data_IF_468924835812
#
_entry.id   IF_468924835812
#
_cell.length_a   1.000
_cell.length_b   1.000
_cell.length_c   1.000
_cell.angle_alpha   90.00
_cell.angle_beta   90.00
_cell.angle_gamma   90.00
#
_symmetry.space_group_name_H-M   'P 1'
#
loop_
_entity.id
_entity.type
_entity.pdbx_description
1 polymer ?
#
# COMPACT_ATOMS: atom_id res chain seq x y z
N UNK A 1 -28.25 51.64 -30.20
CA UNK A 1 -27.00 50.42 -30.60
C UNK A 1 -26.06 51.65 -31.54
N UNK A 2 -24.71 52.14 -31.27
CA UNK A 2 -23.35 51.98 -31.64
C UNK A 2 -23.32 51.35 -32.86
N UNK A 3 -23.26 51.73 -33.79
CA UNK A 3 -22.40 51.24 -35.36
C UNK A 3 -21.18 51.67 -35.05
N UNK A 4 -19.93 50.89 -34.53
CA UNK A 4 -18.68 51.63 -34.09
C UNK A 4 -18.30 51.80 -35.33
N UNK A 5 -17.60 53.00 -35.48
CA UNK A 5 -16.77 53.41 -37.40
C UNK A 5 -16.14 52.50 -37.30
N UNK A 6 -15.89 51.29 -38.12
CA UNK A 6 -15.06 50.73 -39.01
C UNK A 6 -15.48 51.11 -40.50
N UNK A 7 -15.32 52.03 -40.95
CA UNK A 7 -14.86 52.47 -42.35
C UNK A 7 -14.01 51.94 -43.05
N UNK A 8 -14.17 51.45 -43.55
CA UNK A 8 -12.98 50.85 -44.35
C UNK A 8 -12.84 51.30 -45.70
N UNK A 9 -11.47 52.01 -45.87
CA UNK A 9 -11.51 52.82 -47.13
C UNK A 9 -11.90 51.46 -48.56
N UNK A 10 -12.62 51.71 -49.33
CA UNK A 10 -13.29 50.99 -50.43
C UNK A 10 -12.68 51.43 -51.83
N UNK A 11 -11.12 51.13 -52.34
CA UNK A 11 -10.49 51.93 -53.27
C UNK A 11 -11.62 51.97 -54.89
N UNK A 12 -12.23 50.93 -54.67
CA UNK A 12 -13.89 51.13 -56.22
C UNK A 12 -14.91 49.88 -55.44
N UNK A 13 -16.29 50.26 -56.00
CA UNK A 13 -17.09 50.00 -55.46
C UNK A 13 -17.01 48.55 -56.39
N UNK A 14 -15.74 47.76 -57.04
CA UNK A 14 -15.96 46.55 -58.18
C UNK A 14 -14.63 45.63 -56.19
N UNK A 15 -14.16 46.86 -56.11
CA UNK A 15 -13.37 45.60 -54.98
C UNK A 15 -14.32 45.58 -53.60
N UNK A 16 -15.19 46.45 -53.32
CA UNK A 16 -16.21 46.27 -52.14
C UNK A 16 -17.02 44.88 -52.77
N UNK A 17 -17.46 44.93 -53.62
CA UNK A 17 -18.43 43.85 -54.24
C UNK A 17 -17.71 42.61 -53.69
N UNK A 18 -16.53 42.67 -54.38
CA UNK A 18 -15.98 41.51 -54.46
C UNK A 18 -15.61 41.21 -53.15
N UNK A 19 -15.05 41.71 -52.51
CA UNK A 19 -15.22 41.39 -50.47
C UNK A 19 -16.21 41.26 -49.47
N UNK A 20 -17.06 41.95 -50.14
CA UNK A 20 -18.48 41.44 -49.35
C UNK A 20 -18.92 40.12 -50.31
N UNK A 21 -18.90 39.43 -50.97
CA UNK A 21 -18.90 37.89 -52.00
C UNK A 21 -17.65 37.20 -51.09
N UNK A 22 -16.66 37.50 -51.18
CA UNK A 22 -15.82 36.77 -50.16
C UNK A 22 -16.66 36.50 -48.86
N UNK A 23 -16.93 37.58 -47.18
CA UNK A 23 -17.17 37.22 -46.54
C UNK A 23 -18.73 36.88 -46.36
N UNK A 24 -19.81 36.76 -47.75
CA UNK A 24 -20.69 35.85 -47.78
C UNK A 24 -20.61 34.86 -47.96
N UNK A 25 -19.65 34.19 -48.40
CA UNK A 25 -18.81 32.69 -48.64
C UNK A 25 -18.14 32.47 -47.57
N UNK A 26 -17.52 33.31 -46.61
CA UNK A 26 -16.84 33.00 -45.30
C UNK A 26 -17.56 32.49 -44.13
N UNK A 27 -18.68 33.23 -44.09
CA UNK A 27 -20.38 33.10 -43.59
C UNK A 27 -20.66 31.89 -43.87
N UNK A 28 -21.26 31.63 -45.13
CA UNK A 28 -21.78 30.38 -45.17
C UNK A 28 -21.08 28.93 -45.16
N UNK A 29 -19.51 29.11 -45.36
CA UNK A 29 -18.81 27.97 -44.58
C UNK A 29 -18.69 27.93 -43.35
N UNK A 30 -18.92 28.73 -42.30
CA UNK A 30 -18.94 28.95 -40.91
C UNK A 30 -20.39 27.42 -40.41
N UNK A 31 -21.14 27.83 -41.58
CA UNK A 31 -22.61 27.24 -41.05
C UNK A 31 -23.11 27.88 -40.04
N UNK A 32 -23.92 27.30 -39.68
CA UNK A 32 -24.89 27.18 -38.37
C UNK A 32 -24.29 27.29 -37.42
N UNK A 33 -23.63 28.20 -36.34
CA UNK A 33 -22.69 27.89 -35.73
C UNK A 33 -24.41 27.25 -34.55
N UNK A 34 -23.55 26.41 -33.55
CA UNK A 34 -24.58 25.56 -32.50
C UNK A 34 -24.19 26.53 -31.18
N UNK A 35 -25.20 28.14 -30.81
CA UNK A 35 -25.29 28.55 -30.06
C UNK A 35 -25.32 28.04 -28.78
N UNK A 36 -26.00 26.40 -28.62
CA UNK A 36 -25.86 25.98 -27.34
C UNK A 36 -24.69 25.02 -26.91
N UNK A 37 -23.38 25.26 -27.78
CA UNK A 37 -22.38 24.15 -27.65
C UNK A 37 -21.51 25.22 -26.37
N UNK A 38 -21.61 26.70 -26.37
CA UNK A 38 -20.64 27.55 -25.19
C UNK A 38 -21.38 26.96 -24.01
N UNK A 39 -22.72 27.09 -24.03
CA UNK A 39 -22.83 26.56 -22.79
C UNK A 39 -22.93 25.10 -22.54
N UNK A 40 -23.13 24.25 -23.00
CA UNK A 40 -22.81 23.19 -23.03
C UNK A 40 -21.47 22.83 -22.47
N UNK A 41 -20.25 23.48 -23.07
CA UNK A 41 -19.29 23.33 -23.11
C UNK A 41 -18.41 23.89 -21.46
N UNK A 42 -19.58 25.21 -20.96
CA UNK A 42 -19.32 25.58 -20.15
C UNK A 42 -19.66 24.60 -18.50
N UNK A 43 -20.95 24.09 -18.76
CA UNK A 43 -21.33 22.54 -18.09
C UNK A 43 -20.56 21.76 -18.09
N UNK A 44 -20.03 20.98 -19.00
CA UNK A 44 -19.30 19.80 -18.99
C UNK A 44 -17.83 20.20 -18.52
N UNK A 45 -17.35 21.78 -18.88
CA UNK A 45 -15.91 21.59 -18.15
C UNK A 45 -16.06 21.95 -16.60
N UNK A 46 -17.06 23.06 -16.58
CA UNK A 46 -17.26 22.74 -14.76
C UNK A 46 -17.32 21.30 -13.98
N UNK A 47 -18.45 20.54 -14.57
CA UNK A 47 -18.21 19.31 -14.04
C UNK A 47 -17.37 18.35 -14.38
N UNK A 48 -16.41 18.27 -15.33
CA UNK A 48 -14.94 17.97 -15.53
C UNK A 48 -13.88 19.09 -14.49
N UNK A 49 -13.58 19.57 -14.26
CA UNK A 49 -13.00 20.67 -13.19
C UNK A 49 -13.28 20.31 -12.07
N UNK A 50 -14.57 19.97 -11.56
CA UNK A 50 -15.39 19.09 -10.36
C UNK A 50 -14.77 17.73 -10.24
N UNK A 51 -14.76 17.25 -10.57
CA UNK A 51 -14.25 15.70 -10.75
C UNK A 51 -12.69 15.69 -10.69
N UNK A 52 -12.21 16.69 -11.47
CA UNK A 52 -10.37 16.50 -11.61
C UNK A 52 -10.03 16.78 -10.38
N UNK A 53 -10.83 17.63 -9.61
CA UNK A 53 -10.51 17.91 -8.07
C UNK A 53 -10.51 17.06 -7.65
N UNK A 54 -11.56 16.32 -6.98
CA UNK A 54 -12.32 14.85 -6.86
C UNK A 54 -11.17 14.02 -6.95
N UNK A 55 -11.24 13.67 -8.32
CA UNK A 55 -10.06 12.40 -8.30
C UNK A 55 -8.44 12.96 -7.74
N UNK A 56 -7.82 14.16 -8.08
CA UNK A 56 -6.45 14.64 -6.89
C UNK A 56 -6.48 14.80 -5.67
N UNK A 57 -7.55 15.44 -5.36
CA UNK A 57 -7.86 14.83 -3.73
C UNK A 57 -7.46 13.37 -3.05
N UNK A 58 -8.30 12.12 -3.76
CA UNK A 58 -8.07 10.96 -4.01
C UNK A 58 -6.82 10.30 -3.42
N UNK A 59 -6.83 10.96 -4.82
CA UNK A 59 -4.83 10.35 -5.18
C UNK A 59 -3.97 10.88 -4.30
N UNK A 60 -4.19 12.01 -3.46
CA UNK A 60 -3.12 12.55 -2.58
C UNK A 60 -3.59 11.35 -1.05
N UNK A 61 -4.75 11.64 -0.90
CA UNK A 61 -5.47 10.95 0.24
C UNK A 61 -4.41 9.12 0.27
N UNK A 62 -4.81 8.92 -0.77
CA UNK A 62 -4.06 7.60 -1.45
C UNK A 62 -2.60 7.65 -0.82
N UNK A 63 -1.93 8.10 -1.49
CA UNK A 63 -0.32 8.05 -1.45
C UNK A 63 -0.02 8.81 0.29
N UNK A 64 -1.03 9.54 1.19
CA UNK A 64 -0.73 9.57 2.59
C UNK A 64 -0.95 8.73 3.08
N UNK A 65 -1.93 7.68 2.58
CA UNK A 65 -2.47 6.48 3.62
C UNK A 65 -1.13 5.31 3.13
N UNK A 66 -0.51 4.87 1.90
CA UNK A 66 0.69 4.52 1.54
C UNK A 66 1.80 4.40 2.00
N UNK A 67 1.83 6.34 2.44
CA UNK A 67 3.21 6.89 3.36
C UNK A 67 3.00 6.19 4.54
N UNK A 68 1.55 6.00 5.31
CA UNK A 68 1.65 5.88 6.87
C UNK A 68 2.23 4.36 6.89
N UNK A 69 1.46 3.52 5.70
CA UNK A 69 1.51 1.83 5.80
C UNK A 69 2.63 1.72 5.38
N UNK A 70 3.83 2.55 5.07
CA UNK A 70 5.36 1.98 4.96
C UNK A 70 5.57 2.12 5.92
N UNK A 71 5.90 3.77 6.67
CA UNK A 71 6.10 3.66 7.80
C UNK A 71 6.09 2.76 9.48
N UNK A 72 4.52 2.15 9.24
CA UNK A 72 4.45 1.32 10.21
C UNK A 72 5.08 -0.13 10.16
N UNK A 73 5.07 -0.69 8.72
CA UNK A 73 5.41 -1.52 8.27
C UNK A 73 6.78 -1.76 8.80
N UNK A 74 7.49 -0.74 8.18
CA UNK A 74 9.06 -0.44 8.71
C UNK A 74 8.88 -0.66 10.46
N UNK A 75 8.63 -0.34 11.33
CA UNK A 75 8.24 0.01 12.64
C UNK A 75 8.17 -1.26 13.12
N UNK A 76 6.96 -1.67 12.35
CA UNK A 76 6.73 -3.15 12.96
C UNK A 76 7.45 -3.96 12.67
N UNK A 77 8.51 -4.35 11.49
CA UNK A 77 9.65 -4.74 11.45
C UNK A 77 10.78 -5.13 12.11
N UNK A 78 10.91 -3.65 12.40
CA UNK A 78 12.26 -3.18 13.91
C UNK A 78 12.30 -4.24 14.79
N UNK A 79 10.37 -3.99 15.53
CA UNK A 79 10.12 -4.26 16.86
C UNK A 79 9.97 -5.86 16.60
N UNK A 80 9.26 -6.36 15.40
CA UNK A 80 9.69 -7.77 15.42
C UNK A 80 10.56 -8.34 15.38
N UNK A 81 11.59 -8.07 14.80
CA UNK A 81 13.11 -8.65 14.73
C UNK A 81 13.67 -8.82 15.95
N UNK A 82 13.29 -7.47 16.62
CA UNK A 82 14.08 -7.46 18.05
C UNK A 82 13.14 -8.42 19.20
N UNK A 83 12.17 -8.45 19.20
CA UNK A 83 11.12 -9.24 20.37
C UNK A 83 11.71 -10.60 19.57
N UNK A 84 12.07 -11.34 18.69
CA UNK A 84 12.18 -12.61 17.99
C UNK A 84 13.26 -13.33 18.26
N UNK A 85 14.05 -12.20 18.65
CA UNK A 85 15.90 -12.50 19.06
C UNK A 85 15.67 -12.75 20.46
N UNK A 86 14.98 -11.85 20.69
CA UNK A 86 14.41 -12.45 22.48
C UNK A 86 13.85 -13.29 22.96
N UNK A 87 12.92 -13.71 22.06
CA UNK A 87 11.88 -15.49 21.74
C UNK A 87 12.98 -16.69 21.81
N UNK A 88 13.51 -16.00 20.56
CA UNK A 88 14.79 -17.36 20.29
C UNK A 88 15.97 -17.42 21.53
N UNK A 89 16.27 -16.60 22.16
CA UNK A 89 17.31 -16.68 22.80
C UNK A 89 16.51 -17.59 24.42
N UNK A 90 15.69 -17.18 24.77
CA UNK A 90 14.51 -17.58 25.90
C UNK A 90 14.41 -19.22 25.52
N UNK A 91 14.23 -19.21 24.30
CA UNK A 91 13.41 -20.43 23.40
C UNK A 91 14.80 -21.58 23.68
N UNK A 92 15.90 -21.29 23.23
CA UNK A 92 17.12 -22.45 23.42
C UNK A 92 17.64 -22.29 25.40
N UNK A 93 17.20 -20.91 25.88
CA UNK A 93 17.35 -21.43 27.25
C UNK A 93 16.30 -22.83 27.96
N UNK A 94 14.94 -22.52 27.69
CA UNK A 94 13.52 -23.05 28.16
C UNK A 94 14.02 -24.08 27.50
N UNK A 95 14.38 -24.75 26.84
CA UNK A 95 14.38 -26.23 25.78
C UNK A 95 15.82 -26.48 26.50
N UNK A 96 16.77 -26.36 26.59
CA UNK A 96 17.97 -26.66 27.54
C UNK A 96 17.34 -27.51 29.10
N UNK A 97 16.63 -26.09 30.02
CA UNK A 97 16.36 -26.70 30.91
C UNK A 97 15.38 -27.39 31.12
N UNK A 98 14.28 -28.13 30.31
CA UNK A 98 13.31 -28.72 29.87
C UNK A 98 13.71 -30.06 29.90
N UNK A 99 14.70 -30.27 28.76
CA UNK A 99 15.36 -31.45 27.93
C UNK A 99 16.61 -31.86 28.73
N UNK A 100 17.21 -31.43 29.93
CA UNK A 100 18.01 -31.51 30.42
C UNK A 100 19.29 -31.52 29.91
N UNK A 101 19.51 -30.45 28.67
CA UNK A 101 20.47 -30.12 27.66
C UNK A 101 19.94 -30.40 26.44
N UNK A 102 20.61 -30.26 25.32
CA UNK A 102 20.65 -29.94 23.73
C UNK A 102 20.44 -28.40 23.15
N UNK A 103 19.73 -28.54 22.23
CA UNK A 103 20.02 -26.81 21.77
C UNK A 103 18.85 -26.95 20.91
N UNK A 104 17.52 -25.52 21.06
CA UNK A 104 16.30 -25.01 20.18
C UNK A 104 16.71 -23.86 20.19
N UNK A 105 16.78 -23.35 18.05
CA UNK A 105 16.37 -22.53 18.02
C UNK A 105 15.42 -21.75 16.94
N UNK A 106 15.18 -20.68 17.07
CA UNK A 106 14.15 -20.40 15.99
C UNK A 106 14.53 -19.35 15.34
N UNK A 107 14.28 -20.14 13.57
CA UNK A 107 15.31 -19.43 12.48
C UNK A 107 13.90 -18.77 11.27
N UNK A 108 14.05 -17.82 11.11
CA UNK A 108 12.91 -16.97 10.21
C UNK A 108 13.54 -17.75 8.73
N UNK A 109 12.48 -18.13 8.00
CA UNK A 109 12.94 -19.00 6.49
C UNK A 109 12.91 -17.89 5.29
N UNK A 110 13.11 -16.39 5.41
CA UNK A 110 13.46 -15.70 5.06
C UNK A 110 13.55 -14.00 6.01
N UNK A 111 14.85 -13.50 6.37
CA UNK A 111 15.09 -12.73 7.21
C UNK A 111 14.89 -11.40 6.52
N UNK A 112 14.98 -11.41 5.23
CA UNK A 112 14.19 -10.09 4.51
C UNK A 112 12.79 -9.49 4.48
N UNK A 113 12.10 -10.72 4.68
CA UNK A 113 10.83 -10.55 4.70
C UNK A 113 9.94 -11.22 6.34
N UNK A 114 10.71 -10.54 7.06
CA UNK A 114 10.44 -11.17 8.74
C UNK A 114 9.12 -11.61 8.96
N UNK A 115 8.25 -10.11 8.95
CA UNK A 115 6.91 -10.01 8.77
C UNK A 115 5.61 -11.23 7.97
N UNK A 116 6.09 -11.94 6.92
CA UNK A 116 5.42 -12.89 5.92
C UNK A 116 5.39 -13.91 6.05
N UNK A 117 7.34 -14.10 6.45
CA UNK A 117 7.91 -15.16 6.31
C UNK A 117 7.36 -16.62 6.81
N UNK A 118 8.15 -17.87 6.94
CA UNK A 118 7.74 -18.57 7.96
C UNK A 118 8.65 -18.75 8.75
N UNK A 119 8.56 -19.22 9.93
CA UNK A 119 8.99 -19.55 10.86
C UNK A 119 9.71 -21.42 11.38
N UNK A 120 11.04 -21.59 11.47
CA UNK A 120 11.50 -22.93 11.62
C UNK A 120 11.69 -23.41 12.67
N UNK A 121 11.33 -24.47 13.30
CA UNK A 121 11.46 -24.43 14.86
C UNK A 121 13.06 -25.93 14.41
N UNK A 122 14.07 -25.67 14.98
CA UNK A 122 15.06 -26.62 15.07
C UNK A 122 15.12 -26.80 16.13
N UNK A 123 15.49 -28.13 16.91
CA UNK A 123 15.98 -28.74 17.97
C UNK A 123 16.53 -29.90 17.39
N UNK A 124 17.64 -30.12 18.94
CA UNK A 124 18.66 -30.98 19.02
C UNK A 124 18.65 -31.37 20.63
N UNK A 125 17.78 -32.42 20.91
CA UNK A 125 17.54 -33.50 22.20
C UNK A 125 18.72 -33.80 22.56
N UNK A 126 18.83 -34.08 23.59
CA UNK A 126 20.55 -34.25 24.15
C UNK A 126 20.65 -35.79 23.52
N UNK A 127 22.10 -36.16 22.96
CA UNK A 127 22.00 -37.75 22.28
C UNK A 127 21.60 -37.80 20.77
N UNK A 128 20.78 -36.53 20.53
CA UNK A 128 20.55 -36.99 18.94
C UNK A 128 20.86 -35.77 17.82
N UNK A 129 20.70 -36.38 17.08
CA UNK A 129 21.04 -34.92 15.88
C UNK A 129 19.74 -33.97 15.83
N UNK A 130 20.03 -32.78 15.13
CA UNK A 130 19.24 -31.77 14.98
C UNK A 130 18.56 -31.99 13.96
N UNK A 131 17.40 -31.51 14.38
CA UNK A 131 15.71 -32.03 13.80
C UNK A 131 14.80 -30.84 13.77
N UNK A 132 14.10 -31.20 12.66
CA UNK A 132 12.87 -29.57 12.62
C UNK A 132 11.87 -30.24 13.17
N UNK A 133 10.69 -29.62 13.82
CA UNK A 133 9.93 -30.16 14.30
C UNK A 133 8.63 -31.30 14.13
N UNK A 134 8.80 -30.96 12.79
CA UNK A 134 7.54 -31.92 12.30
C UNK A 134 8.33 -33.60 12.18
N UNK A 135 10.04 -33.72 12.30
CA UNK A 135 10.31 -34.84 12.38
C UNK A 135 10.73 -35.60 13.93
N UNK A 136 10.36 -34.70 14.57
CA UNK A 136 10.19 -35.58 15.99
C UNK A 136 8.94 -36.44 17.09
N UNK A 137 8.92 -36.73 17.95
CA UNK A 137 7.97 -37.71 18.08
C UNK A 137 6.50 -36.96 18.61
N UNK A 138 5.24 -37.32 18.94
CA UNK A 138 4.41 -36.89 19.39
C UNK A 138 4.55 -36.03 20.63
N UNK A 139 5.03 -36.62 21.57
CA UNK A 139 5.55 -36.45 23.22
C UNK A 139 6.55 -35.07 23.21
N UNK A 140 7.64 -35.40 22.19
CA UNK A 140 8.74 -34.26 22.11
C UNK A 140 8.25 -33.10 20.99
N UNK A 141 7.12 -33.03 20.35
CA UNK A 141 6.75 -32.05 19.97
C UNK A 141 5.84 -31.28 20.61
N UNK A 142 5.24 -32.07 22.00
CA UNK A 142 4.40 -30.77 22.91
C UNK A 142 5.33 -29.78 24.03
N UNK A 143 6.95 -31.64 23.86
CA UNK A 143 7.58 -30.17 24.69
C UNK A 143 8.19 -29.66 24.23
N UNK A 144 8.26 -29.46 23.03
CA UNK A 144 9.17 -28.35 22.55
C UNK A 144 7.89 -27.54 22.43
N UNK A 145 6.84 -27.25 21.89
CA UNK A 145 5.53 -26.37 21.80
C UNK A 145 5.52 -25.90 23.69
N UNK A 146 5.58 -26.38 24.72
CA UNK A 146 5.86 -25.90 25.86
C UNK A 146 7.03 -25.15 26.32
N UNK A 147 8.02 -25.61 25.80
CA UNK A 147 8.99 -24.73 25.50
C UNK A 147 9.02 -23.22 25.27
N UNK A 148 8.46 -23.10 23.92
CA UNK A 148 8.35 -21.88 23.39
C UNK A 148 7.52 -20.93 23.79
N UNK A 149 6.20 -21.73 24.29
CA UNK A 149 5.00 -20.91 24.66
C UNK A 149 5.95 -20.07 26.38
N UNK A 150 6.92 -21.19 27.24
CA UNK A 150 7.04 -20.52 28.26
C UNK A 150 8.24 -19.19 27.56
N UNK A 151 9.03 -19.70 26.76
CA UNK A 151 9.86 -18.59 26.11
C UNK A 151 9.22 -17.13 25.98
N UNK A 152 8.11 -17.22 24.98
CA UNK A 152 6.95 -16.22 25.16
C UNK A 152 6.68 -15.39 26.44
N UNK A 153 6.23 -16.19 27.56
CA UNK A 153 5.84 -15.66 28.84
C UNK A 153 7.16 -15.09 29.33
N UNK A 154 8.37 -15.54 28.86
CA UNK A 154 9.43 -14.80 29.58
C UNK A 154 10.06 -13.55 28.87
N UNK A 155 9.68 -13.62 27.79
CA UNK A 155 9.65 -11.86 26.94
C UNK A 155 8.55 -10.94 27.15
N UNK A 156 7.16 -11.56 27.20
CA UNK A 156 6.33 -10.78 27.72
C UNK A 156 5.16 -11.85 28.60
N UNK A 157 5.50 -11.20 29.95
CA UNK A 157 4.89 -11.73 31.30
C UNK A 157 3.73 -11.51 31.20
N UNK A 158 2.40 -12.29 31.42
CA UNK A 158 1.19 -12.48 31.89
C UNK A 158 1.25 -11.77 33.34
N UNK A 159 0.33 -11.45 34.37
CA UNK A 159 -0.44 -11.45 35.42
C UNK A 159 -0.30 -13.03 35.93
N UNK A 160 -1.10 -13.82 35.11
CA UNK A 160 -1.58 -14.82 35.33
C UNK A 160 -1.66 -16.22 33.97
N UNK A 161 -0.92 -17.42 33.68
CA UNK A 161 -1.27 -18.14 33.01
C UNK A 161 -2.40 -19.51 33.59
N UNK A 162 -3.37 -20.15 32.98
CA UNK A 162 -4.12 -20.92 33.17
C UNK A 162 -3.35 -22.51 31.72
N UNK A 163 -2.82 -22.98 31.94
CA UNK A 163 -2.27 -24.55 31.08
C UNK A 163 -3.32 -25.52 31.65
N UNK A 164 -3.90 -25.87 30.37
CA UNK A 164 -4.79 -26.95 30.45
C UNK A 164 -4.56 -28.41 29.20
N UNK A 165 -4.58 -29.43 29.65
CA UNK A 165 -4.10 -30.36 28.97
C UNK A 165 -2.90 -30.57 28.22
N UNK A 166 -1.66 -30.11 28.84
CA UNK A 166 -0.21 -30.04 28.41
C UNK A 166 0.19 -31.39 28.40
#
# INVERSE_FOLDING_TARGET
GTAGEHRVEIESVAAGNRRVAELKRKITMLGTPNLGAIEEYARVNERYMYLATQRDDVLTSKRELESIIRDITKEMTVIFVEEFKKIDHYFGQTFEEMFGGGKGALILEDPENPLTCGIEIRVQPPGKQVKTITLLSGGEKAFVATALYFAILKVRPTPFCILDEI
#
